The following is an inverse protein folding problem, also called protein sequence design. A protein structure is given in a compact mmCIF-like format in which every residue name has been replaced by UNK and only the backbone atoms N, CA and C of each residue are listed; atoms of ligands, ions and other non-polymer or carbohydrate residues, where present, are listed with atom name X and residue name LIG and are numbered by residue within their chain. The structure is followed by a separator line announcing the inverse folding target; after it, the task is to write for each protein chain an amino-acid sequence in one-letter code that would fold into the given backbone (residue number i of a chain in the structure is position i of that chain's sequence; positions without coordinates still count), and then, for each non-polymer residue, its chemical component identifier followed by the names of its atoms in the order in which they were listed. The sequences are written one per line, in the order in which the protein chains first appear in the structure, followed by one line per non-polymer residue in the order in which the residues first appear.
data_IF_193796794430
#
_entry.id   IF_193796794430
#
_cell.length_a   1.000
_cell.length_b   1.000
_cell.length_c   1.000
_cell.angle_alpha   90.00
_cell.angle_beta   90.00
_cell.angle_gamma   90.00
#
_symmetry.space_group_name_H-M   'P 1'
#
loop_
_entity.id
_entity.type
_entity.pdbx_description
1 polymer ?
#
# COMPACT_ATOMS: atom_id res chain seq x y z
N UNK A 1 4.07 -12.39 -3.41
CA UNK A 1 4.67 -11.24 -3.07
C UNK A 1 4.08 -10.83 -1.91
N UNK A 2 4.99 -10.55 -0.80
CA UNK A 2 4.78 -10.05 0.38
C UNK A 2 5.37 -8.25 0.63
N UNK A 3 4.62 -7.48 1.27
CA UNK A 3 4.91 -6.00 1.30
C UNK A 3 4.39 -5.92 2.70
N UNK A 4 5.73 -5.44 3.74
CA UNK A 4 5.69 -4.56 4.75
C UNK A 4 5.18 -3.82 5.14
N UNK A 5 3.99 -3.12 6.29
CA UNK A 5 3.44 -1.62 5.98
C UNK A 5 3.79 -1.24 7.27
N UNK A 6 4.11 -0.37 7.69
CA UNK A 6 4.65 0.36 9.09
C UNK A 6 3.61 1.16 9.61
N UNK A 7 3.26 2.23 10.28
CA UNK A 7 2.34 2.90 11.05
C UNK A 7 0.96 2.17 10.79
N UNK A 8 0.56 0.58 10.70
CA UNK A 8 -0.62 -0.33 11.19
C UNK A 8 -1.02 -0.52 12.47
N UNK A 9 -1.42 -0.04 12.83
CA UNK A 9 -1.62 0.43 14.95
C UNK A 9 -3.17 0.02 15.04
N UNK A 10 -3.92 -0.41 14.18
CA UNK A 10 -5.18 -0.45 14.52
C UNK A 10 -6.14 -1.63 13.15
N UNK A 11 -6.86 -2.34 13.53
CA UNK A 11 -7.95 -2.95 12.97
C UNK A 11 -8.90 -2.49 12.06
N UNK A 12 -8.50 -1.12 11.83
CA UNK A 12 -9.24 -0.43 10.58
C UNK A 12 -8.33 -0.21 10.02
N UNK A 13 -7.09 0.17 10.58
CA UNK A 13 -6.20 0.05 9.71
C UNK A 13 -5.99 -1.03 8.09
N UNK A 14 -5.93 -2.35 8.83
CA UNK A 14 -6.02 -3.70 8.02
C UNK A 14 -7.00 -3.40 7.27
N UNK A 15 -8.62 -3.28 7.36
CA UNK A 15 -9.35 -2.86 6.76
C UNK A 15 -9.16 -1.74 5.36
N UNK A 16 -8.84 -0.44 5.90
CA UNK A 16 -8.36 0.47 4.82
C UNK A 16 -7.76 0.02 3.94
N UNK A 17 -6.42 -1.00 3.74
CA UNK A 17 -5.38 -1.30 2.94
C UNK A 17 -6.01 -2.92 2.22
N UNK A 18 -6.81 -3.43 2.95
CA UNK A 18 -7.92 -4.36 2.31
C UNK A 18 -8.58 -3.33 1.04
N UNK A 19 -9.08 -2.63 1.77
CA UNK A 19 -10.25 -1.51 0.24
C UNK A 19 -9.07 -0.71 -0.69
N UNK A 20 -8.38 -0.65 -0.09
CA UNK A 20 -7.04 -0.15 -1.19
C UNK A 20 -7.00 -0.84 -2.45
N UNK A 21 -6.43 -2.13 -1.66
CA UNK A 21 -5.84 -3.56 -2.91
C UNK A 21 -6.98 -3.52 -3.17
N UNK A 22 -8.85 -3.92 -2.94
CA UNK A 22 -9.74 -4.15 -3.52
C UNK A 22 -9.41 -3.26 -4.91
N UNK A 23 -9.60 -2.05 -4.50
CA UNK A 23 -9.44 -1.30 -5.55
C UNK A 23 -8.96 -0.95 -7.18
N UNK A 24 -7.33 -1.44 -6.18
CA UNK A 24 -6.29 -1.77 -7.36
C UNK A 24 -6.55 -2.80 -8.24
N UNK A 25 -7.92 -3.86 -8.19
CA UNK A 25 -8.01 -4.71 -8.61
C UNK A 25 -7.59 -6.23 -8.28
N UNK A 26 -6.97 -6.26 -6.75
CA UNK A 26 -6.35 -7.16 -6.10
C UNK A 26 -7.26 -6.97 -5.07
N UNK A 27 -8.59 -7.53 -4.86
CA UNK A 27 -9.18 -8.28 -3.87
C UNK A 27 -8.88 -9.56 -3.30
N UNK A 28 -8.42 -10.18 -3.55
CA UNK A 28 -7.52 -11.28 -3.06
C UNK A 28 -6.07 -11.41 -2.29
N UNK A 29 -6.06 -10.16 -2.00
CA UNK A 29 -4.64 -9.34 -0.87
C UNK A 29 -4.74 -10.08 0.12
N UNK A 30 -4.30 -10.51 0.66
CA UNK A 30 -4.37 -10.82 2.02
C UNK A 30 -3.71 -10.06 3.47
N UNK A 31 -4.64 -9.17 3.74
CA UNK A 31 -3.97 -7.60 4.39
C UNK A 31 -3.84 -8.21 6.07
N UNK A 32 -2.72 -8.61 6.71
CA UNK A 32 -2.64 -8.79 8.25
C UNK A 32 -1.89 -7.50 8.76
N UNK A 33 -2.01 -7.73 10.06
CA UNK A 33 -1.13 -6.53 10.66
C UNK A 33 0.06 -5.82 10.60
N UNK A 34 0.67 -5.03 9.70
CA UNK A 34 2.20 -4.96 9.53
C UNK A 34 2.23 -5.65 7.91
N UNK A 35 1.62 -6.19 7.15
CA UNK A 35 1.77 -7.38 6.21
C UNK A 35 1.01 -6.96 5.23
N UNK A 36 1.13 -7.29 3.92
CA UNK A 36 0.26 -7.04 2.91
C UNK A 36 0.52 -8.71 2.19
N UNK A 37 -0.35 -9.96 2.28
CA UNK A 37 0.16 -10.78 1.13
C UNK A 37 -0.36 -11.01 -0.10
N UNK A 38 0.21 -10.95 -1.42
CA UNK A 38 -0.31 -10.62 -2.77
C UNK A 38 -0.28 -12.01 -3.45
N UNK A 39 -1.07 -12.75 -4.25
CA UNK A 39 -0.43 -14.16 -4.78
C UNK A 39 -0.10 -13.65 -6.44
N UNK A 40 0.05 -12.17 -6.85
CA UNK A 40 0.24 -11.64 -7.70
C UNK A 40 1.19 -10.45 -7.47
N UNK A 41 2.42 -10.70 -8.04
CA UNK A 41 2.96 -9.31 -8.14
C UNK A 41 2.22 -8.09 -8.63
N UNK A 42 2.56 -6.76 -8.10
CA UNK A 42 2.17 -5.73 -8.25
C UNK A 42 3.10 -5.21 -9.24
N UNK A 43 2.68 -4.60 -10.41
CA UNK A 43 3.33 -3.54 -11.84
C UNK A 43 3.44 -2.37 -11.10
N UNK A 44 5.00 -1.95 -11.17
CA UNK A 44 5.37 -0.38 -10.60
C UNK A 44 4.13 0.62 -10.28
N UNK A 45 3.12 0.40 -11.72
CA UNK A 45 2.36 1.68 -11.46
C UNK A 45 1.49 1.11 -9.99
N UNK A 46 0.75 0.26 -10.37
CA UNK A 46 0.12 -0.05 -9.35
C UNK A 46 0.88 0.21 -7.53
N UNK A 47 2.09 -0.06 -7.40
CA UNK A 47 2.45 0.40 -6.37
C UNK A 47 2.93 1.20 -6.29
N UNK A 48 3.39 2.32 -7.00
CA UNK A 48 3.37 3.60 -6.96
C UNK A 48 1.59 4.34 -6.36
N UNK A 49 0.91 3.64 -6.94
CA UNK A 49 -1.00 4.02 -6.52
C UNK A 49 -0.99 3.42 -4.95
N UNK A 50 -0.58 2.10 -5.12
CA UNK A 50 -0.56 1.85 -3.39
C UNK A 50 0.18 2.59 -2.29
N UNK A 51 1.40 3.42 -2.93
CA UNK A 51 2.27 4.07 -1.44
C UNK A 51 1.70 4.87 -1.73
N UNK A 52 1.09 5.97 -2.46
CA UNK A 52 0.62 6.92 -2.52
C UNK A 52 -0.93 6.66 -1.53
N UNK A 53 -1.58 6.00 -2.04
CA UNK A 53 -3.11 6.22 -1.39
C UNK A 53 -2.47 5.65 0.76
N UNK A 54 -1.82 4.89 0.39
CA UNK A 54 -1.16 4.47 1.73
C UNK A 54 -0.90 6.10 3.02
N UNK A 55 0.38 6.68 1.92
CA UNK A 55 1.07 7.61 2.73
C UNK A 55 -0.70 8.69 3.03
N UNK A 56 -1.45 8.67 1.64
CA UNK A 56 -2.60 9.52 2.04
C UNK A 56 -3.79 9.74 3.40
N UNK A 57 -3.60 8.21 3.83
CA UNK A 57 -4.32 7.79 5.21
C UNK A 57 -3.17 7.45 6.25
N UNK A 58 -1.28 8.00 5.85
CA UNK A 58 -0.82 8.37 6.91
C UNK A 58 0.62 6.81 7.61
N UNK A 59 -0.02 6.10 6.42
CA UNK A 59 1.07 4.42 6.30
C UNK A 59 2.03 4.75 5.44
N UNK A 60 3.06 4.08 6.07
CA UNK A 60 4.44 3.37 5.26
C UNK A 60 4.77 2.41 4.45
N UNK A 61 4.89 2.34 3.18
CA UNK A 61 5.10 1.16 2.79
C UNK A 61 6.90 0.65 3.02
N UNK A 62 6.94 -0.47 3.80
CA UNK A 62 8.05 -0.97 3.70
C UNK A 62 8.41 -1.55 2.43
N UNK A 63 9.24 -1.09 1.67
CA UNK A 63 10.01 -1.86 0.12
C UNK A 63 11.22 -0.86 0.10
N UNK A 64 12.21 -1.86 0.11
CA UNK A 64 13.60 -1.62 -0.31
C UNK A 64 13.61 -0.40 -1.81
N UNK A 65 13.89 0.75 -1.15
CA UNK A 65 14.94 1.71 -1.77
C UNK A 65 14.55 1.27 -3.38
N UNK A 66 13.33 2.34 -3.71
CA UNK A 66 14.06 3.40 -4.96
C UNK A 66 13.23 4.42 -5.49
N UNK A 67 11.81 4.13 -5.25
CA UNK A 67 10.55 4.81 -5.66
C UNK A 67 10.63 6.17 -5.09
N UNK A 68 11.42 7.06 -5.32
CA UNK A 68 11.49 8.56 -5.83
C UNK A 68 10.02 9.22 -5.26
N UNK A 69 9.17 8.72 -5.00
CA UNK A 69 7.54 9.07 -5.81
C UNK A 69 6.53 10.09 -4.31
N UNK A 70 7.69 11.15 -3.64
CA UNK A 70 7.22 12.43 -3.15
C UNK A 70 7.45 13.27 -4.26
N UNK A 71 7.38 13.46 -5.76
CA UNK A 71 7.88 14.19 -6.83
C UNK A 71 6.37 14.59 -7.44
N UNK A 72 5.28 13.81 -6.84
CA UNK A 72 3.88 14.63 -7.69
C UNK A 72 2.08 14.76 -6.75
N UNK A 73 2.92 15.14 -5.86
CA UNK A 73 1.87 16.02 -4.73
C UNK A 73 2.58 17.22 -4.99
N UNK A 74 2.52 17.68 -6.06
CA UNK A 74 2.97 19.30 -6.10
C UNK A 74 1.50 19.63 -6.71
N UNK A 75 0.98 20.68 -5.94
CA UNK A 75 -0.57 21.72 -6.76
C UNK A 75 -1.64 21.43 -7.03
N UNK A 76 -2.80 21.36 -5.85
CA UNK A 76 -3.59 22.39 -5.84
C UNK A 76 -4.18 22.77 -4.94
#
# INVERSE_FOLDING_TARGET
MEIAIKNMVCDRCVKVVGDIMARLGHPQAQVTMGRVTLDAPLSDDELTLLDKMLVEEGFELLRDRDSSLVERIKAK
#
